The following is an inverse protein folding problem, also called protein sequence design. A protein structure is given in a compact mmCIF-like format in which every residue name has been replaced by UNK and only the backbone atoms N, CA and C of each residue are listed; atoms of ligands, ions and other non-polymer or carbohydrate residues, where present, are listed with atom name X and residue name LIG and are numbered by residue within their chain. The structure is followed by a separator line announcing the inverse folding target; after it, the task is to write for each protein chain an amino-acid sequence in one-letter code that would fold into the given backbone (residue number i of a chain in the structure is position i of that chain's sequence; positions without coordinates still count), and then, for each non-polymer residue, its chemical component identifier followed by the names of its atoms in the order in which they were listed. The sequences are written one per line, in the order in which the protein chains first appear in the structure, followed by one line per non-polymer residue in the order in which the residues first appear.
data_IF_479126055257
#
_entry.id   IF_479126055257
#
_cell.length_a   1.000
_cell.length_b   1.000
_cell.length_c   1.000
_cell.angle_alpha   90.00
_cell.angle_beta   90.00
_cell.angle_gamma   90.00
#
_symmetry.space_group_name_H-M   'P 1'
#
loop_
_entity.id
_entity.type
_entity.pdbx_description
1 polymer ?
#
# COMPACT_ATOMS: atom_id res chain seq x y z
N UNK A 1 -12.68 -16.42 -0.52
CA UNK A 1 -11.43 -17.02 -1.24
C UNK A 1 -10.45 -15.27 -1.19
N UNK A 2 -9.49 -14.91 -1.76
CA UNK A 2 -8.63 -13.73 -2.01
C UNK A 2 -8.50 -13.57 -3.68
N UNK A 3 -8.47 -12.33 -4.04
CA UNK A 3 -8.28 -11.83 -5.28
C UNK A 3 -7.00 -10.54 -5.30
N UNK A 4 -6.01 -11.04 -5.50
CA UNK A 4 -4.87 -10.34 -6.07
C UNK A 4 -4.45 -9.57 -7.06
N UNK A 5 -4.04 -8.19 -7.02
CA UNK A 5 -3.97 -7.48 -8.29
C UNK A 5 -2.73 -6.88 -8.13
N UNK A 6 -1.57 -6.72 -8.83
CA UNK A 6 -0.48 -6.56 -9.02
C UNK A 6 -0.88 -4.88 -10.43
N UNK A 7 -0.26 -4.20 -9.87
CA UNK A 7 0.05 -2.55 -10.88
C UNK A 7 1.40 -2.26 -10.23
N UNK A 8 1.60 -2.28 -11.97
CA UNK A 8 3.26 -2.21 -12.16
C UNK A 8 3.40 -0.71 -12.49
N UNK A 9 3.97 -0.09 -12.16
CA UNK A 9 4.98 1.30 -12.36
C UNK A 9 6.04 0.85 -12.83
N UNK A 10 6.64 2.04 -14.08
CA UNK A 10 7.89 1.05 -14.78
C UNK A 10 8.86 2.67 -14.52
N UNK A 11 8.34 3.57 -13.67
CA UNK A 11 9.69 4.93 -13.32
C UNK A 11 10.60 4.34 -12.48
N UNK A 12 11.35 5.07 -12.17
CA UNK A 12 12.84 5.28 -11.36
C UNK A 12 12.53 4.38 -10.46
N UNK A 13 11.37 4.23 -9.41
CA UNK A 13 11.32 3.46 -8.65
C UNK A 13 11.92 4.24 -7.12
N UNK A 14 12.05 3.55 -6.21
CA UNK A 14 11.82 4.48 -4.72
C UNK A 14 13.28 2.97 -4.57
N UNK A 15 14.49 4.14 -3.76
CA UNK A 15 15.34 3.47 -2.58
C UNK A 15 14.47 2.41 -1.71
N UNK A 16 15.17 1.52 -1.12
CA UNK A 16 14.71 0.27 -0.40
C UNK A 16 14.23 0.58 1.25
N UNK A 17 14.86 1.80 2.01
CA UNK A 17 14.51 2.36 2.95
C UNK A 17 13.20 3.31 2.85
N UNK A 18 12.95 3.52 1.64
CA UNK A 18 11.75 4.52 1.26
C UNK A 18 10.67 3.47 0.97
N UNK A 19 10.73 2.59 0.57
CA UNK A 19 9.93 1.29 0.12
C UNK A 19 9.22 1.12 1.55
N UNK A 20 10.31 0.61 2.59
CA UNK A 20 9.88 0.24 3.76
C UNK A 20 9.18 1.28 5.29
N UNK A 21 9.82 2.29 4.69
CA UNK A 21 8.65 3.51 5.25
C UNK A 21 7.61 3.60 5.03
N UNK A 22 7.51 3.32 3.75
CA UNK A 22 5.85 3.38 3.08
C UNK A 22 4.82 2.01 3.72
N UNK A 23 5.46 1.13 3.43
CA UNK A 23 4.66 -0.34 4.01
C UNK A 23 4.43 0.02 5.27
N UNK A 24 5.40 0.08 5.93
CA UNK A 24 5.27 0.71 7.35
C UNK A 24 4.34 1.76 7.80
N UNK A 25 4.01 2.43 6.97
CA UNK A 25 3.00 3.55 7.14
C UNK A 25 1.73 2.58 6.75
N UNK A 26 1.46 2.39 6.10
CA UNK A 26 0.13 1.25 5.48
C UNK A 26 0.20 0.25 6.67
N UNK A 27 1.14 -0.27 7.26
CA UNK A 27 0.57 -1.23 8.68
C UNK A 27 0.27 -0.28 9.85
N UNK A 28 0.81 0.70 10.20
CA UNK A 28 0.35 1.20 11.21
C UNK A 28 -1.10 1.51 11.48
N UNK A 29 -1.86 1.43 11.88
CA UNK A 29 -3.42 1.66 12.25
C UNK A 29 -3.37 3.05 12.94
N UNK A 30 -3.06 4.10 12.70
CA UNK A 30 -3.25 5.32 12.95
C UNK A 30 -4.41 6.33 12.32
N UNK A 31 -5.14 5.58 13.02
CA UNK A 31 -6.35 6.80 13.92
C UNK A 31 -5.69 7.34 14.87
N UNK A 32 -5.13 8.55 13.85
CA UNK A 32 -5.00 10.16 14.06
C UNK A 32 -5.05 10.91 12.90
N UNK A 33 -5.61 11.54 12.88
CA UNK A 33 -5.64 12.74 11.58
C UNK A 33 -4.66 13.47 11.58
N UNK A 34 -2.99 13.32 12.27
CA UNK A 34 -2.26 14.13 12.58
C UNK A 34 -0.81 13.71 11.85
N UNK A 35 -0.63 13.50 10.39
CA UNK A 35 0.67 12.59 9.73
C UNK A 35 0.80 14.40 8.72
N UNK A 36 1.13 15.27 8.82
CA UNK A 36 2.01 16.49 8.42
C UNK A 36 3.26 15.51 7.64
N UNK A 37 2.77 14.00 6.91
CA UNK A 37 3.92 13.74 5.93
C UNK A 37 3.87 13.87 4.71
N UNK A 38 4.94 14.41 3.78
CA UNK A 38 5.16 14.75 2.29
C UNK A 38 3.70 14.46 1.20
N UNK A 39 3.34 15.49 1.21
CA UNK A 39 2.12 14.92 -0.21
C UNK A 39 2.27 13.59 -0.94
N UNK A 40 3.47 13.31 -0.75
CA UNK A 40 3.58 11.29 -1.56
C UNK A 40 3.14 10.59 -0.52
N UNK A 41 1.87 10.23 -0.16
CA UNK A 41 2.01 9.05 0.50
C UNK A 41 0.32 8.87 0.93
N UNK A 42 -0.62 10.11 0.88
CA UNK A 42 -1.24 9.92 1.77
C UNK A 42 -2.69 9.51 0.95
N UNK A 43 -2.46 8.72 -0.83
CA UNK A 43 -3.47 7.98 -1.36
C UNK A 43 -3.37 6.95 -1.15
N UNK A 44 -1.97 6.13 -1.00
CA UNK A 44 -2.35 4.73 -0.67
C UNK A 44 -2.42 4.54 0.86
N UNK A 45 -1.93 5.44 1.71
CA UNK A 45 -2.51 5.41 3.24
C UNK A 45 -3.97 5.38 3.11
N UNK A 46 -4.94 6.49 2.57
CA UNK A 46 -6.20 6.04 3.08
C UNK A 46 -6.80 4.68 2.03
N UNK A 47 -6.58 4.30 0.61
CA UNK A 47 -7.05 3.37 -0.04
C UNK A 47 -6.75 2.28 1.06
N UNK A 48 -5.24 2.19 1.14
CA UNK A 48 -5.26 0.60 2.67
C UNK A 48 -6.16 1.03 3.68
N UNK A 49 -6.62 1.66 4.40
CA UNK A 49 -7.01 2.11 5.47
C UNK A 49 -8.48 1.55 4.77
N UNK A 50 -9.17 1.98 4.02
CA UNK A 50 -10.59 1.80 3.62
C UNK A 50 -10.44 0.16 3.47
N UNK A 51 -9.52 -0.04 3.09
CA UNK A 51 -9.77 -1.54 2.82
C UNK A 51 -9.56 -2.11 3.64
N UNK A 52 -8.86 -2.18 5.07
CA UNK A 52 -8.68 -2.62 6.08
C UNK A 52 -9.97 -2.32 6.96
N UNK A 53 -10.67 -1.55 6.75
CA UNK A 53 -11.80 -0.88 7.64
C UNK A 53 -13.14 -2.16 6.88
N UNK A 54 -13.01 -2.03 6.03
CA UNK A 54 -14.50 -2.68 4.46
C UNK A 54 -14.09 -4.24 4.78
N UNK A 55 -13.03 -5.01 4.71
CA UNK A 55 -12.94 -6.02 5.04
C UNK A 55 -12.00 -6.80 5.66
N UNK A 56 -11.62 -6.55 6.98
CA UNK A 56 -10.32 -6.91 7.43
C UNK A 56 -8.84 -6.30 7.12
N UNK A 57 -8.27 -6.94 8.72
CA UNK A 57 -6.83 -6.12 8.88
C UNK A 57 -5.51 -7.20 7.86
N UNK A 58 -6.39 -8.20 7.39
CA UNK A 58 -5.61 -9.06 6.72
C UNK A 58 -5.88 -8.65 5.21
N UNK A 59 -6.54 -8.14 4.67
CA UNK A 59 -6.74 -6.88 3.65
C UNK A 59 -6.16 -5.89 2.92
N UNK A 60 -5.61 -5.66 2.19
CA UNK A 60 -4.69 -4.24 1.75
C UNK A 60 -4.21 -4.18 0.41
N UNK A 61 -3.02 -3.01 1.01
CA UNK A 61 -1.92 -2.93 -0.19
C UNK A 61 -0.68 -3.26 0.81
N UNK A 62 0.30 -3.55 -0.70
CA UNK A 62 1.49 -3.70 -0.51
C UNK A 62 2.69 -3.26 -1.07
N UNK A 63 3.52 -2.11 -1.17
CA UNK A 63 4.56 -2.38 -2.59
C UNK A 63 5.95 -2.76 -1.91
N UNK A 64 6.17 -3.53 -3.21
CA UNK A 64 7.42 -3.69 -3.78
C UNK A 64 8.22 -3.38 -4.83
N UNK A 65 9.59 -3.31 -4.54
CA UNK A 65 10.73 -3.19 -5.63
C UNK A 65 10.61 -4.10 -7.25
N UNK A 66 10.69 -3.55 -8.38
CA UNK A 66 10.88 -4.38 -9.63
C UNK A 66 12.25 -4.71 -10.00
N UNK A 67 12.75 -5.58 -10.42
CA UNK A 67 13.91 -5.80 -10.87
C UNK A 67 14.37 -5.17 -11.89
N UNK A 68 13.36 -4.40 -12.54
CA UNK A 68 14.11 -3.80 -13.60
C UNK A 68 13.59 -2.41 -13.42
N UNK A 69 13.56 -2.09 -12.25
CA UNK A 69 13.10 -0.74 -11.95
C UNK A 69 11.86 -0.30 -12.13
N UNK A 70 11.22 0.67 -11.16
CA UNK A 70 9.67 0.92 -10.74
C UNK A 70 9.01 0.58 -9.65
N UNK A 71 8.48 -0.28 -9.14
CA UNK A 71 7.28 0.04 -8.15
C UNK A 71 6.01 -1.44 -8.61
N UNK A 72 5.77 -2.27 -7.58
CA UNK A 72 4.78 -3.03 -8.41
C UNK A 72 3.43 -2.92 -6.43
N UNK A 73 2.54 -2.32 -6.88
CA UNK A 73 1.58 -2.06 -5.43
C UNK A 73 0.63 -3.13 -6.19
N UNK A 74 0.52 -4.21 -4.91
CA UNK A 74 -0.22 -5.42 -4.30
C UNK A 74 -1.50 -5.14 -3.80
N UNK A 75 -2.24 -5.19 -4.15
CA UNK A 75 -4.13 -5.32 -3.79
C UNK A 75 -4.65 -6.83 -3.61
N UNK A 76 -4.72 -6.80 -2.17
CA UNK A 76 -5.47 -7.92 -2.11
C UNK A 76 -6.96 -7.83 -1.30
N UNK A 77 -7.45 -8.71 -1.57
CA UNK A 77 -9.14 -8.07 -1.72
C UNK A 77 -10.21 -9.48 -0.94
N UNK A 78 -10.76 -9.89 -0.71
CA UNK A 78 -11.54 -10.96 -0.44
C UNK A 78 -12.53 -10.86 -1.92
N UNK A 79 -13.00 -12.36 -1.73
CA UNK A 79 -13.94 -12.88 -2.62
C UNK A 79 -15.17 -13.38 -1.88
N UNK A 80 -16.00 -12.17 -2.03
CA UNK A 80 -17.18 -12.24 -1.49
C UNK A 80 -18.32 -12.40 -2.53
N UNK A 81 -19.32 -13.71 -2.02
CA UNK A 81 -20.34 -14.13 -3.16
C UNK A 81 -21.94 -13.15 -2.75
#
# INVERSE_FOLDING_TARGET
GCLWCEIDDDGVGIDQQRLADINKKLDTEAINDTIAAPKDGLALANINQRIKLYFGKEYGLELRSRANGGIAAIVKLPITF
#
